data_IF_710748896307
#
_entry.id   IF_710748896307
#
_cell.length_a   1.000
_cell.length_b   1.000
_cell.length_c   1.000
_cell.angle_alpha   90.00
_cell.angle_beta   90.00
_cell.angle_gamma   90.00
#
_symmetry.space_group_name_H-M   'P 1'
#
loop_
_entity.id
_entity.type
_entity.pdbx_description
1 polymer ?
#
# COMPACT_ATOMS: atom_id res chain seq x y z
N UNK A 1 5.81 -8.28 1.31
CA UNK A 1 4.16 -7.83 1.48
C UNK A 1 3.49 -6.70 1.96
N UNK A 2 2.72 -5.99 1.60
CA UNK A 2 2.29 -4.55 2.56
C UNK A 2 1.13 -5.23 3.27
N UNK A 3 1.16 -4.46 4.21
CA UNK A 3 0.09 -3.65 5.32
C UNK A 3 -0.92 -3.41 4.92
N UNK A 4 -2.38 -3.71 4.08
CA UNK A 4 -3.18 -2.93 3.52
C UNK A 4 -4.12 -2.25 4.56
N UNK A 5 -4.61 -1.21 4.94
CA UNK A 5 -5.06 -0.69 5.48
C UNK A 5 -6.80 0.05 4.81
N UNK A 6 -7.85 -0.61 5.29
CA UNK A 6 -9.04 -0.19 4.68
C UNK A 6 -9.68 0.61 5.40
N UNK A 7 -11.11 1.50 5.01
CA UNK A 7 -12.31 2.16 5.84
C UNK A 7 -12.87 0.76 6.90
N UNK A 8 -12.38 -0.28 6.68
CA UNK A 8 -13.38 -1.50 7.27
C UNK A 8 -14.91 -1.74 6.48
N UNK A 9 -15.69 -2.57 7.19
CA UNK A 9 -17.30 -2.22 6.76
C UNK A 9 -17.76 -0.60 6.83
N UNK A 10 -18.87 -0.89 6.31
CA UNK A 10 -19.24 -1.26 4.78
C UNK A 10 -18.50 -1.91 3.60
N UNK A 11 -17.55 -0.39 3.07
CA UNK A 11 -17.23 -0.17 1.73
C UNK A 11 -15.80 -0.45 1.87
N UNK A 12 -15.03 -0.98 2.73
CA UNK A 12 -13.42 -1.37 2.23
C UNK A 12 -12.36 -0.72 1.56
N UNK A 13 -12.54 0.53 1.21
CA UNK A 13 -11.86 1.15 0.29
C UNK A 13 -10.21 1.44 1.03
N UNK A 14 -9.37 1.42 0.35
CA UNK A 14 -8.20 1.17 0.72
C UNK A 14 -7.88 2.37 1.08
N UNK A 15 -7.11 2.94 2.78
CA UNK A 15 -6.94 4.04 3.23
C UNK A 15 -5.24 4.13 3.28
N UNK A 16 -4.76 3.52 3.05
CA UNK A 16 -3.23 3.12 2.99
C UNK A 16 -2.45 1.99 2.65
N UNK A 17 -0.65 1.41 2.99
CA UNK A 17 -0.25 0.92 2.86
C UNK A 17 1.08 0.89 3.83
N UNK A 18 1.52 -0.14 4.68
CA UNK A 18 2.64 -0.31 5.22
C UNK A 18 3.58 -0.94 4.76
N UNK A 19 4.78 -0.73 4.46
CA UNK A 19 6.04 -1.98 3.96
C UNK A 19 7.32 -1.96 4.82
N UNK A 20 7.76 -3.47 4.97
CA UNK A 20 7.21 -4.33 5.06
C UNK A 20 5.84 -4.27 5.99
N UNK A 21 5.26 -5.43 6.04
CA UNK A 21 4.34 -5.59 6.63
C UNK A 21 5.02 -6.61 7.51
N UNK A 22 4.63 -6.39 9.29
CA UNK A 22 4.89 -7.24 10.10
C UNK A 22 5.06 -9.16 9.97
N UNK A 23 3.89 -9.06 9.80
CA UNK A 23 3.43 -10.63 9.07
C UNK A 23 4.59 -11.57 7.98
N UNK A 24 5.17 -10.26 7.30
CA UNK A 24 6.31 -10.62 6.35
C UNK A 24 6.97 -11.65 7.39
N UNK A 25 7.58 -10.73 8.76
CA UNK A 25 8.58 -11.96 9.18
C UNK A 25 8.16 -13.87 9.59
N UNK A 26 7.05 -13.97 9.32
CA UNK A 26 6.84 -15.65 9.32
C UNK A 26 6.69 -15.91 7.50
N UNK A 27 7.56 -15.06 6.80
CA UNK A 27 7.95 -15.23 5.48
C UNK A 27 8.16 -16.44 4.79
N UNK A 28 8.48 -17.31 5.17
CA UNK A 28 8.10 -18.72 4.78
C UNK A 28 6.40 -18.84 4.31
N UNK A 29 5.88 -18.76 5.66
CA UNK A 29 4.36 -19.48 4.77
C UNK A 29 3.79 -18.60 3.83
N UNK A 30 3.69 -17.86 3.67
CA UNK A 30 3.33 -16.93 2.58
C UNK A 30 4.13 -16.65 1.07
N UNK A 31 5.19 -16.97 1.28
CA UNK A 31 6.27 -17.12 -0.05
C UNK A 31 5.89 -18.28 -1.05
N UNK A 32 5.51 -19.69 0.09
CA UNK A 32 5.31 -21.02 -0.11
C UNK A 32 3.95 -20.91 -0.60
N UNK A 33 3.28 -20.08 0.01
CA UNK A 33 1.62 -20.08 -0.71
C UNK A 33 1.32 -19.40 -2.04
N UNK A 34 1.84 -18.48 -1.92
CA UNK A 34 1.83 -17.70 -3.21
C UNK A 34 2.76 -18.62 -4.66
N UNK A 35 3.59 -19.08 -4.10
CA UNK A 35 4.00 -20.10 -5.27
C UNK A 35 3.69 -21.21 -5.91
N UNK A 36 3.09 -21.79 -4.44
CA UNK A 36 2.12 -23.16 -5.15
C UNK A 36 1.08 -22.20 -6.04
N UNK A 37 0.26 -20.93 -5.87
CA UNK A 37 -0.85 -20.68 -6.61
C UNK A 37 -0.18 -20.16 -8.51
N UNK A 38 1.45 -19.35 -8.12
CA UNK A 38 1.87 -18.78 -9.30
C UNK A 38 2.09 -20.30 -10.36
N UNK A 39 2.50 -21.06 -9.83
CA UNK A 39 2.92 -22.85 -10.36
C UNK A 39 2.18 -23.22 -10.83
N UNK A 40 0.60 -23.17 -9.79
CA UNK A 40 -0.92 -24.10 -10.38
C UNK A 40 -1.45 -23.08 -11.54
N UNK A 41 -1.43 -21.93 -11.67
CA UNK A 41 -1.74 -20.94 -13.10
C UNK A 41 -0.69 -21.03 -13.86
N UNK A 42 0.51 -21.36 -13.92
CA UNK A 42 1.46 -21.31 -15.29
C UNK A 42 1.82 -20.34 -15.16
N UNK A 43 1.98 -19.32 -14.33
CA UNK A 43 3.12 -17.80 -14.41
C UNK A 43 4.35 -17.84 -14.38
N UNK A 44 4.86 -17.45 -15.72
CA UNK A 44 6.30 -17.95 -15.60
C UNK A 44 6.98 -16.99 -15.22
N UNK A 45 7.40 -15.44 -16.10
CA UNK A 45 7.64 -14.61 -15.78
C UNK A 45 6.62 -13.24 -16.23
N UNK A 46 6.04 -12.78 -14.85
CA UNK A 46 5.21 -11.67 -14.79
C UNK A 46 5.43 -11.21 -13.12
N UNK A 47 4.88 -9.90 -13.06
CA UNK A 47 4.73 -8.96 -12.04
C UNK A 47 3.39 -9.70 -11.12
N UNK A 48 3.12 -10.26 -10.10
CA UNK A 48 2.30 -11.24 -9.43
C UNK A 48 1.98 -9.86 -8.26
N UNK A 49 0.98 -9.18 -8.65
CA UNK A 49 -0.23 -8.62 -7.31
C UNK A 49 -0.68 -9.34 -6.87
N UNK A 50 -0.88 -9.88 -5.67
CA UNK A 50 -1.93 -10.65 -4.79
C UNK A 50 -2.79 -9.92 -3.49
N UNK A 51 -3.80 -9.96 -3.61
CA UNK A 51 -4.60 -9.76 -1.96
C UNK A 51 -4.95 -11.60 -1.86
N UNK A 52 -3.93 -10.88 -0.01
CA UNK A 52 -4.63 -12.59 0.80
C UNK A 52 -5.12 -11.59 1.96
N UNK A 53 -6.21 -12.93 2.57
CA UNK A 53 -6.07 -12.74 3.65
C UNK A 53 -5.62 -13.63 4.35
N UNK A 54 -5.33 -12.80 5.95
CA UNK A 54 -4.38 -14.01 7.02
C UNK A 54 -5.26 -14.01 8.02
N UNK A 55 -5.27 -15.32 8.72
CA UNK A 55 -5.44 -15.33 10.25
C UNK A 55 -4.34 -16.27 10.26
N UNK A 56 -4.05 -16.88 11.98
CA UNK A 56 -3.37 -17.78 13.05
C UNK A 56 -3.37 -18.62 12.16
N UNK A 57 -4.13 -19.37 11.09
CA UNK A 57 -4.33 -21.23 10.98
C UNK A 57 -4.45 -21.20 9.39
N UNK A 58 -4.76 -20.21 8.67
CA UNK A 58 -4.92 -19.55 7.55
C UNK A 58 -4.76 -18.67 6.49
N UNK A 59 -4.13 -18.81 4.91
CA UNK A 59 -4.32 -17.69 4.16
C UNK A 59 -4.88 -18.24 3.32
N UNK A 60 -5.82 -16.73 2.73
CA UNK A 60 -6.71 -17.09 2.09
C UNK A 60 -6.59 -16.44 0.60
N UNK A 61 -5.99 -16.38 -0.33
CA UNK A 61 -6.29 -15.71 -1.60
C UNK A 61 -7.41 -15.21 -1.98
N UNK A 62 -7.60 -14.02 -1.63
CA UNK A 62 -8.88 -13.03 -2.59
C UNK A 62 -8.66 -12.88 -4.10
N UNK A 63 -7.78 -12.38 -4.22
CA UNK A 63 -7.41 -11.68 -5.92
C UNK A 63 -6.09 -12.21 -5.91
N UNK A 64 -5.73 -12.54 -7.53
CA UNK A 64 -4.39 -12.56 -7.99
C UNK A 64 -4.52 -11.83 -9.23
N UNK A 65 -3.39 -10.75 -9.87
CA UNK A 65 -3.44 -10.28 -10.92
C UNK A 65 -2.13 -10.28 -11.71
N UNK A 66 -1.42 -10.77 -13.36
CA UNK A 66 0.23 -10.15 -13.65
C UNK A 66 0.04 -8.82 -13.64
N UNK A 67 -0.11 -7.87 -12.86
CA UNK A 67 0.67 -7.12 -13.10
C UNK A 67 1.23 -5.89 -11.70
N UNK A 68 1.88 -4.58 -11.57
CA UNK A 68 2.08 -4.92 -10.67
C UNK A 68 1.42 -3.75 -9.60
N UNK A 69 1.30 -4.15 -8.41
CA UNK A 69 0.34 -3.32 -7.23
C UNK A 69 -0.18 -1.97 -7.65
N UNK A 70 -1.18 -1.61 -7.39
CA UNK A 70 -1.36 -0.28 -7.64
C UNK A 70 -0.80 0.63 -6.56
N UNK A 71 -1.29 1.87 -5.76
CA UNK A 71 -1.17 2.47 -4.36
C UNK A 71 0.24 2.26 -4.09
N UNK A 72 0.68 3.03 -5.34
CA UNK A 72 2.06 3.57 -4.93
C UNK A 72 3.27 2.30 -4.26
N UNK A 73 2.70 1.17 -4.71
CA UNK A 73 3.44 -0.49 -3.69
C UNK A 73 4.92 -0.45 -4.56
N UNK A 74 5.05 -0.06 -5.87
CA UNK A 74 6.32 -0.08 -6.67
C UNK A 74 7.33 0.77 -6.12
N UNK A 75 6.59 2.15 -5.48
CA UNK A 75 7.40 2.94 -4.79
C UNK A 75 7.96 2.95 -3.59
N UNK A 76 6.95 2.30 -2.63
CA UNK A 76 7.29 1.45 -1.09
C UNK A 76 8.22 0.35 -1.32
N UNK A 77 8.52 -0.60 -2.35
CA UNK A 77 9.57 -1.15 -2.62
C UNK A 77 10.90 -0.56 -2.48
N UNK A 78 10.63 0.10 -3.73
CA UNK A 78 12.05 0.69 -3.33
C UNK A 78 12.38 2.00 -2.43
N UNK A 79 11.81 2.62 -1.71
CA UNK A 79 11.58 3.24 -0.23
C UNK A 79 11.72 2.37 0.81
N UNK A 80 11.32 1.01 1.18
CA UNK A 80 11.69 0.73 2.15
C UNK A 80 12.88 -0.49 2.01
N UNK A 81 12.79 -1.54 0.92
CA UNK A 81 13.61 -1.99 0.46
C UNK A 81 14.96 -2.12 -0.45
N UNK A 82 14.93 -1.05 -0.98
CA UNK A 82 15.77 -0.79 -2.20
C UNK A 82 15.97 -1.30 -3.29
N UNK A 83 14.33 -2.13 -3.49
CA UNK A 83 13.31 -2.84 -4.83
C UNK A 83 13.64 -2.15 -6.08
N UNK A 84 13.92 -2.10 -7.04
CA UNK A 84 13.26 -1.24 -8.20
C UNK A 84 12.80 -2.50 -9.08
N UNK A 85 11.32 -2.65 -8.44
CA UNK A 85 10.38 -3.53 -9.10
C UNK A 85 10.48 -3.91 -10.61
N UNK A 86 10.29 -2.80 -11.32
CA UNK A 86 10.27 -2.48 -12.56
C UNK A 86 11.73 -2.89 -13.31
N UNK A 87 12.93 -2.35 -12.80
CA UNK A 87 13.76 -3.00 -12.98
C UNK A 87 13.84 -4.26 -13.21
N UNK A 88 14.09 -4.53 -12.26
CA UNK A 88 13.84 -6.55 -12.03
C UNK A 88 13.04 -6.92 -12.61
N UNK A 89 11.83 -6.84 -13.34
CA UNK A 89 10.84 -7.16 -14.42
C UNK A 89 11.79 -7.16 -15.43
N UNK A 90 11.87 -5.91 -16.07
CA UNK A 90 13.16 -5.75 -17.44
C UNK A 90 14.40 -6.38 -17.30
N UNK A 91 14.86 -7.01 -16.40
CA UNK A 91 16.29 -7.76 -16.35
C UNK A 91 15.66 -8.90 -16.12
N UNK A 92 14.79 -9.42 -15.58
CA UNK A 92 14.28 -10.90 -15.88
C UNK A 92 13.86 -10.41 -17.70
N UNK A 93 13.09 -9.95 -17.86
CA UNK A 93 12.65 -10.25 -19.43
C UNK A 93 13.45 -10.22 -20.22
N UNK A 94 14.38 -9.15 -20.32
CA UNK A 94 15.36 -8.88 -21.39
C UNK A 94 16.55 -9.95 -21.21
N UNK A 95 16.71 -10.48 -20.17
CA UNK A 95 18.60 -10.97 -19.80
C UNK A 95 18.08 -12.22 -19.36
N UNK A 96 16.96 -12.60 -18.95
CA UNK A 96 16.32 -13.98 -17.86
C UNK A 96 17.11 -13.50 -16.53
N UNK A 97 17.43 -12.35 -15.97
CA UNK A 97 18.22 -12.17 -14.49
C UNK A 97 17.32 -12.00 -13.46
N UNK A 98 17.03 -13.42 -13.07
CA UNK A 98 16.44 -13.13 -11.39
C UNK A 98 16.66 -12.26 -10.67
N UNK A 99 16.07 -11.45 -10.02
CA UNK A 99 15.84 -10.33 -8.94
C UNK A 99 16.33 -11.27 -7.79
N UNK A 100 17.63 -10.67 -6.94
CA UNK A 100 18.17 -11.19 -5.21
C UNK A 100 17.38 -10.51 -4.36
N UNK A 101 16.93 -11.36 -4.19
CA UNK A 101 16.20 -11.01 -2.63
C UNK A 101 17.26 -9.93 -1.49
N UNK A 102 16.29 -8.89 -0.92
CA UNK A 102 16.38 -7.85 -0.74
C UNK A 102 17.51 -8.58 0.88
N UNK A 103 18.38 -7.29 1.35
CA UNK A 103 19.18 -7.84 2.67
C UNK A 103 18.26 -7.91 3.96
N UNK A 104 16.74 -7.35 3.92
CA UNK A 104 16.04 -6.97 4.72
C UNK A 104 15.90 -5.57 5.15
N UNK A 105 14.42 -5.45 5.41
CA UNK A 105 14.27 -3.89 5.29
C UNK A 105 14.88 -2.99 6.21
N UNK A 106 16.17 -1.55 6.18
CA UNK A 106 16.19 -0.95 6.93
C UNK A 106 15.19 0.31 7.48
N UNK A 107 14.17 0.74 6.72
CA UNK A 107 13.01 1.09 7.39
C UNK A 107 11.62 0.55 6.54
N UNK A 108 10.74 1.51 6.88
CA UNK A 108 9.64 1.07 6.65
C UNK A 108 8.70 2.35 5.87
N UNK A 109 8.46 1.71 5.09
CA UNK A 109 8.08 3.06 4.10
C UNK A 109 6.54 2.93 4.17
N UNK A 110 5.69 3.79 4.10
CA UNK A 110 4.40 4.00 3.99
C UNK A 110 3.61 4.68 2.88
N UNK A 111 2.35 4.62 2.62
CA UNK A 111 1.13 6.14 2.09
C UNK A 111 -0.03 5.78 2.72
N UNK A 112 -0.49 7.02 2.46
CA UNK A 112 -1.87 7.16 3.56
C UNK A 112 -2.36 8.26 1.74
N UNK A 113 -3.81 7.75 1.83
CA UNK A 113 -4.88 8.31 0.75
C UNK A 113 -5.30 9.65 1.81
N UNK A 114 -5.54 11.11 1.06
CA UNK A 114 -6.33 11.68 1.46
C UNK A 114 -7.89 11.74 1.21
N UNK A 115 -8.42 11.55 2.15
CA UNK A 115 -10.08 11.63 1.48
C UNK A 115 -10.56 13.18 0.83
N UNK A 116 -11.41 13.88 0.74
CA UNK A 116 -11.92 15.15 0.91
C UNK A 116 -12.21 15.67 2.03
N UNK A 117 -11.75 16.50 2.71
CA UNK A 117 -12.60 17.02 3.98
C UNK A 117 -13.97 16.98 3.59
N UNK A 118 -14.86 17.33 4.57
CA UNK A 118 -16.13 17.38 4.75
C UNK A 118 -16.28 19.02 4.05
N UNK A 119 -17.20 19.72 3.82
CA UNK A 119 -17.38 20.80 3.18
C UNK A 119 -17.38 22.15 4.44
N UNK A 120 -15.96 23.15 3.82
CA UNK A 120 -15.81 24.08 5.34
C UNK A 120 -15.18 23.86 6.08
N UNK A 121 -14.66 22.35 6.16
CA UNK A 121 -13.50 21.28 6.78
C UNK A 121 -12.25 21.39 6.23
N UNK A 122 -10.87 22.03 7.35
CA UNK A 122 -9.61 21.51 6.60
C UNK A 122 -8.66 20.73 7.02
N UNK A 123 -8.00 20.23 6.05
CA UNK A 123 -7.19 19.20 6.48
C UNK A 123 -5.64 19.62 7.19
N UNK A 124 -5.86 19.21 8.53
CA UNK A 124 -4.75 19.31 9.52
C UNK A 124 -3.75 18.32 9.11
N UNK A 125 -2.46 18.36 8.44
CA UNK A 125 -1.04 17.93 8.66
C UNK A 125 -0.19 17.59 9.56
N UNK A 126 0.01 16.40 10.07
CA UNK A 126 0.37 16.75 11.58
C UNK A 126 1.96 16.80 10.98
N UNK A 127 2.63 17.54 11.88
CA UNK A 127 4.59 17.11 11.29
C UNK A 127 5.22 16.18 11.55
N UNK A 128 5.89 15.64 10.99
CA UNK A 128 6.92 14.24 11.11
C UNK A 128 7.45 13.97 12.16
N UNK A 129 7.19 13.39 13.20
CA UNK A 129 7.97 13.44 14.23
C UNK A 129 9.67 13.23 13.61
N UNK A 130 10.36 12.93 14.76
CA UNK A 130 11.93 12.78 14.86
C UNK A 130 12.27 11.12 13.98
N UNK A 131 13.12 11.45 12.76
CA UNK A 131 13.31 10.25 12.20
C UNK A 131 12.43 9.71 10.76
N UNK A 132 11.44 10.11 10.73
CA UNK A 132 9.94 10.42 10.22
C UNK A 132 10.06 11.59 8.70
N UNK A 133 10.17 10.93 7.56
CA UNK A 133 10.72 11.50 6.39
C UNK A 133 8.99 11.74 5.70
N UNK A 134 8.27 12.61 5.28
CA UNK A 134 6.84 12.72 4.35
C UNK A 134 6.78 13.87 2.88
N UNK A 135 6.77 12.98 2.13
CA UNK A 135 6.66 13.36 1.16
C UNK A 135 4.64 14.05 0.75
N UNK A 136 4.13 15.03 0.09
CA UNK A 136 2.55 14.83 -0.04
C UNK A 136 2.39 15.35 -1.59
N UNK A 137 1.64 14.78 -1.86
CA UNK A 137 0.97 14.81 -3.37
C UNK A 137 -0.57 15.33 -3.29
N UNK A 138 -0.79 17.09 -3.20
CA UNK A 138 -2.28 16.93 -3.24
C UNK A 138 -2.95 17.17 -4.47
N UNK A 139 -4.21 16.41 -5.02
CA UNK A 139 -4.51 16.66 -6.31
C UNK A 139 -4.96 18.06 -6.16
N UNK A 140 -4.99 19.06 -7.24
CA UNK A 140 -5.27 20.05 -7.61
C UNK A 140 -7.50 19.98 -7.72
N UNK A 141 -7.96 21.23 -6.93
CA UNK A 141 -9.90 20.92 -6.74
C UNK A 141 -10.86 20.38 -8.37
N UNK A 142 -9.71 20.13 -9.03
CA UNK A 142 -10.93 19.18 -10.43
C UNK A 142 -11.29 17.82 -10.22
N UNK A 143 -11.16 17.57 -9.17
CA UNK A 143 -11.64 16.10 -8.78
C UNK A 143 -13.17 15.82 -9.09
N UNK A 144 -13.58 16.16 -10.34
CA UNK A 144 -14.84 15.93 -10.25
C UNK A 144 -15.63 14.52 -9.47
N UNK A 145 -16.32 14.59 -8.85
CA UNK A 145 -17.27 13.45 -7.73
C UNK A 145 -17.85 12.54 -9.29
N UNK A 146 -17.13 11.23 -8.88
CA UNK A 146 -18.06 10.39 -10.09
C UNK A 146 -19.52 10.34 -9.67
N UNK A 147 -20.13 10.90 -10.66
CA UNK A 147 -21.79 10.97 -10.55
C UNK A 147 -22.02 9.21 -10.14
N UNK A 148 -22.85 9.66 -8.84
CA UNK A 148 -23.52 8.48 -8.42
C UNK A 148 -24.16 8.00 -9.27
N UNK A 149 -23.96 6.73 -9.77
CA UNK A 149 -24.98 5.88 -10.51
C UNK A 149 -25.74 5.14 -9.67
N UNK A 150 -26.84 4.96 -9.73
CA UNK A 150 -28.00 4.75 -8.53
C UNK A 150 -28.20 3.39 -7.37
N UNK A 151 -26.45 2.82 -7.73
CA UNK A 151 -26.56 1.91 -7.07
C UNK A 151 -24.39 1.51 -6.91
N UNK A 152 -24.11 2.30 -7.13
CA UNK A 152 -22.17 2.28 -7.29
C UNK A 152 -21.75 3.58 -7.16
N UNK A 153 -21.58 3.92 -6.00
CA UNK A 153 -20.55 4.87 -5.23
C UNK A 153 -19.01 4.40 -5.17
N UNK A 154 -18.71 4.92 -6.84
CA UNK A 154 -17.46 4.30 -6.90
C UNK A 154 -16.58 6.02 -5.73
N UNK A 155 -16.21 5.13 -4.61
CA UNK A 155 -15.23 6.59 -3.76
C UNK A 155 -14.34 6.50 -4.04
N UNK A 156 -13.77 7.53 -5.47
CA UNK A 156 -12.45 7.54 -5.93
C UNK A 156 -12.07 8.68 -5.31
N UNK A 157 -12.56 8.94 -4.49
CA UNK A 157 -12.12 10.79 -3.89
C UNK A 157 -10.70 10.66 -3.00
N UNK A 158 -9.75 10.10 -3.87
CA UNK A 158 -8.38 10.25 -3.24
C UNK A 158 -8.10 11.76 -3.96
N UNK A 159 -8.16 12.72 -2.68
CA UNK A 159 -7.49 14.26 -3.20
C UNK A 159 -5.97 14.46 -3.00
N UNK A 160 -5.45 13.35 -2.20
CA UNK A 160 -3.75 13.25 -2.37
C UNK A 160 -3.54 11.86 -1.88
N UNK A 161 -1.69 11.93 -1.73
CA UNK A 161 -1.68 10.62 -0.38
C UNK A 161 -0.38 11.46 0.32
N UNK A 162 0.12 11.22 0.75
CA UNK A 162 1.09 11.15 1.52
C UNK A 162 2.02 9.83 2.03
N UNK A 163 3.02 9.62 1.16
CA UNK A 163 3.89 8.87 0.95
C UNK A 163 4.78 9.38 2.38
N UNK A 164 5.59 8.45 3.02
CA UNK A 164 6.41 8.23 3.89
C UNK A 164 7.55 7.25 4.58
N UNK A 165 8.57 7.63 4.94
CA UNK A 165 9.45 6.31 5.17
C UNK A 165 9.80 6.82 6.94
N UNK A 166 9.48 5.85 7.78
CA UNK A 166 9.82 5.19 9.27
C UNK A 166 11.19 4.87 9.43
N UNK A 167 11.90 4.96 10.81
CA UNK A 167 12.83 3.97 11.02
C UNK A 167 12.32 2.74 11.82
N UNK A 168 11.17 2.45 12.11
CA UNK A 168 10.45 1.36 12.93
C UNK A 168 8.92 1.26 12.45
N UNK A 169 8.27 -0.10 12.74
CA UNK A 169 6.90 -0.10 12.32
C UNK A 169 6.18 1.01 13.43
N UNK A 170 6.48 1.23 14.31
CA UNK A 170 5.54 1.79 15.61
C UNK A 170 6.13 3.16 15.07
N UNK A 171 6.80 3.90 14.77
CA UNK A 171 6.86 5.13 14.18
C UNK A 171 6.07 5.35 12.79
N UNK A 172 6.01 4.21 12.05
CA UNK A 172 5.37 3.95 10.66
C UNK A 172 3.73 4.55 11.57
N UNK A 173 3.71 3.49 12.43
CA UNK A 173 2.10 3.27 12.74
C UNK A 173 1.37 4.50 13.41
N UNK A 174 2.53 4.72 14.56
CA UNK A 174 2.19 6.16 15.01
C UNK A 174 1.98 7.75 14.01
N UNK A 175 2.72 7.43 13.40
CA UNK A 175 2.41 8.62 12.23
C UNK A 175 1.31 8.36 11.39
N UNK A 176 0.77 7.34 11.00
CA UNK A 176 -0.58 7.04 9.90
C UNK A 176 -1.57 7.10 11.18
N UNK A 177 -1.07 6.81 12.24
CA UNK A 177 -2.78 7.30 13.35
C UNK A 177 -3.04 8.57 13.09
N UNK A 178 -1.69 9.32 13.57
CA UNK A 178 -2.67 11.06 13.07
C UNK A 178 -2.81 11.21 12.18
N UNK A 179 -2.87 10.56 11.25
CA UNK A 179 -3.38 10.58 9.75
C UNK A 179 -4.93 10.08 9.83
N UNK A 180 -5.54 9.72 10.71
CA UNK A 180 -6.42 9.06 11.47
C UNK A 180 -7.67 10.02 11.61
N UNK A 181 -6.92 10.74 12.57
CA UNK A 181 -7.80 11.57 13.64
C UNK A 181 -8.35 13.07 13.49
N UNK A 182 -7.69 13.52 12.29
CA UNK A 182 -7.63 15.16 11.92
C UNK A 182 -9.10 15.30 11.27
N UNK A 183 -10.14 14.76 11.17
CA UNK A 183 -11.09 14.87 10.10
C UNK A 183 -12.83 14.99 10.93
N UNK A 184 -12.45 15.34 11.78
CA UNK A 184 -13.89 15.26 12.79
C UNK A 184 -14.20 16.77 12.97
N UNK A 185 -15.28 17.30 12.96
CA UNK A 185 -15.79 18.52 13.07
C UNK A 185 -15.56 19.42 14.48
N UNK A 186 -14.61 20.08 14.78
CA UNK A 186 -15.06 20.84 16.18
C UNK A 186 -16.20 21.63 16.38
N UNK A 187 -16.87 21.08 16.11
CA UNK A 187 -18.43 21.39 16.30
C UNK A 187 -19.51 21.26 17.69
#
# INVERSE_FOLDING_TARGET
>A
MTGKRTSGFPYFYETGHLLPDPAQESGSRFGTYLQEIVSALGIDTAPVHAEVKASDDAIELIEIHTRFGGDLVPALMEKALDIRGFGYFYDALLYGRLPEPPSGPARVAGVRFLCRPLEDAGLRIPRPPHGVRAEMVVGGGDGHEPGALDNIRIPNQRYGLIVFTAPSHEDAEGFAAQLDNDWQDDS
#
